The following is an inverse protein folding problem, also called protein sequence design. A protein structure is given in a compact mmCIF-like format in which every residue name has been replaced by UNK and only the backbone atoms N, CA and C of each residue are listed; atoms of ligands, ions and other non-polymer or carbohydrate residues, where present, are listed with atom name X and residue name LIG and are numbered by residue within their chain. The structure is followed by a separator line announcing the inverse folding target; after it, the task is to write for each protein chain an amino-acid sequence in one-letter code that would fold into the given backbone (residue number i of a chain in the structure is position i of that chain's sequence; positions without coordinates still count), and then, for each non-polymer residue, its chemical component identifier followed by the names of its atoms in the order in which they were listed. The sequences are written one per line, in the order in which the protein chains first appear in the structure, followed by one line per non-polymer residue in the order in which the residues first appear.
data_IF_538419959561
#
_entry.id   IF_538419959561
#
_cell.length_a   1.000
_cell.length_b   1.000
_cell.length_c   1.000
_cell.angle_alpha   90.00
_cell.angle_beta   90.00
_cell.angle_gamma   90.00
#
_symmetry.space_group_name_H-M   'P 1'
#
loop_
_entity.id
_entity.type
_entity.pdbx_description
1 polymer ?
#
# COMPACT_ATOMS: atom_id res chain seq x y z
N UNK A 1 5.15 2.11 -20.29
CA UNK A 1 4.88 0.68 -19.34
C UNK A 1 5.30 1.68 -18.30
N UNK A 2 4.55 2.25 -17.35
CA UNK A 2 4.27 3.12 -15.80
C UNK A 2 4.90 2.19 -14.59
N UNK A 3 5.63 1.98 -14.56
CA UNK A 3 6.13 1.65 -13.04
C UNK A 3 6.02 2.60 -11.77
N UNK A 4 4.50 2.55 -11.68
CA UNK A 4 4.24 3.32 -10.54
C UNK A 4 4.24 2.84 -8.89
N UNK A 5 6.05 3.17 -8.68
CA UNK A 5 6.53 3.11 -7.19
C UNK A 5 5.66 4.23 -6.35
N UNK A 6 4.96 3.80 -6.01
CA UNK A 6 4.09 4.75 -4.89
C UNK A 6 4.75 5.12 -3.45
N UNK A 7 5.41 5.66 -3.63
CA UNK A 7 6.21 6.06 -1.61
C UNK A 7 4.81 7.02 -0.99
N UNK A 8 4.15 6.13 0.27
CA UNK A 8 3.13 7.09 0.73
C UNK A 8 4.08 7.38 2.29
N UNK A 9 4.74 8.67 2.09
CA UNK A 9 5.18 9.27 3.54
C UNK A 9 4.32 9.79 4.20
N UNK A 10 3.29 9.13 4.91
CA UNK A 10 2.94 9.35 6.03
C UNK A 10 3.96 10.32 7.79
N UNK A 11 3.87 11.73 7.98
CA UNK A 11 4.45 12.25 8.75
C UNK A 11 5.25 11.28 10.40
N UNK A 12 6.59 11.45 10.08
CA UNK A 12 7.43 10.99 11.15
C UNK A 12 8.06 12.49 11.84
N UNK A 13 8.46 12.44 12.98
CA UNK A 13 9.14 13.15 14.04
C UNK A 13 10.65 12.49 13.67
N UNK A 14 11.81 13.85 13.76
CA UNK A 14 13.08 13.38 13.23
C UNK A 14 13.63 11.69 13.79
N UNK A 15 14.87 11.40 12.86
CA UNK A 15 16.07 11.81 12.65
C UNK A 15 16.32 10.63 11.60
N UNK A 16 16.77 11.31 10.34
CA UNK A 16 17.96 10.40 9.10
C UNK A 16 17.02 10.50 8.33
N UNK A 17 15.37 9.80 8.35
CA UNK A 17 15.13 9.25 6.92
C UNK A 17 13.86 9.85 7.00
N UNK A 18 13.82 10.53 5.52
CA UNK A 18 12.34 10.95 5.54
C UNK A 18 10.99 10.86 5.22
N UNK A 19 10.95 9.16 4.85
CA UNK A 19 10.27 8.20 5.19
C UNK A 19 10.15 7.35 6.05
N UNK A 20 8.74 7.15 6.75
CA UNK A 20 8.24 6.57 7.80
C UNK A 20 8.10 4.78 7.89
N UNK A 21 7.05 4.83 6.53
CA UNK A 21 6.36 3.67 6.42
C UNK A 21 6.29 3.45 4.53
N UNK A 22 6.26 1.93 4.24
CA UNK A 22 6.32 1.79 2.88
C UNK A 22 5.02 1.03 2.85
N UNK A 23 4.23 0.99 1.48
CA UNK A 23 3.38 0.00 0.99
C UNK A 23 3.93 0.21 -0.41
N UNK A 24 4.45 -1.66 -0.51
CA UNK A 24 4.79 -1.90 -1.95
C UNK A 24 4.48 -3.00 -2.53
N UNK A 25 4.54 -3.55 -3.62
CA UNK A 25 4.02 -4.71 -4.58
C UNK A 25 5.40 -5.70 -5.09
N UNK A 26 6.44 -4.81 -5.00
CA UNK A 26 7.68 -5.61 -5.86
C UNK A 26 8.70 -5.02 -5.23
N UNK A 27 9.35 -5.66 -3.65
CA UNK A 27 10.52 -4.95 -2.82
C UNK A 27 12.04 -4.98 -4.05
N UNK A 28 11.98 -6.06 -4.19
CA UNK A 28 12.93 -6.24 -5.23
C UNK A 28 13.29 -5.15 -6.33
N UNK A 29 12.57 -4.71 -6.72
CA UNK A 29 13.13 -3.10 -7.56
C UNK A 29 13.32 -2.15 -6.74
N UNK A 30 13.47 -1.93 -5.15
CA UNK A 30 13.60 -0.84 -4.47
C UNK A 30 14.71 -1.48 -3.35
N UNK A 31 16.21 -1.85 -3.76
CA UNK A 31 16.90 -2.56 -2.92
C UNK A 31 17.32 -1.90 -1.41
N UNK A 32 17.64 -0.48 -1.80
CA UNK A 32 17.53 0.46 -0.43
C UNK A 32 16.50 0.33 0.49
N UNK A 33 15.45 0.50 -0.13
CA UNK A 33 13.76 -0.13 0.85
C UNK A 33 13.82 -1.02 1.62
N UNK A 34 14.28 -2.01 0.62
CA UNK A 34 14.07 -3.75 1.14
C UNK A 34 14.81 -3.57 2.66
N UNK A 35 16.30 -2.64 2.58
CA UNK A 35 17.19 -2.85 3.60
C UNK A 35 17.02 -2.17 4.60
N UNK A 36 16.18 -1.14 4.47
CA UNK A 36 15.33 -0.37 5.39
C UNK A 36 14.48 -0.95 6.21
N UNK A 37 13.64 -1.95 5.36
CA UNK A 37 12.72 -2.29 6.46
C UNK A 37 12.93 -3.77 6.52
N UNK A 38 13.93 -4.14 6.27
CA UNK A 38 14.68 -5.52 6.48
C UNK A 38 15.42 -5.02 8.20
N UNK A 39 16.32 -4.02 8.27
CA UNK A 39 16.92 -2.79 9.25
C UNK A 39 15.87 -2.62 10.59
N UNK A 40 14.44 -2.91 9.93
CA UNK A 40 13.32 -2.38 11.10
C UNK A 40 13.27 -0.96 11.40
N UNK A 41 13.63 -0.12 9.94
CA UNK A 41 14.03 1.42 9.90
C UNK A 41 12.77 2.09 10.01
N UNK A 42 12.32 1.23 9.05
CA UNK A 42 10.46 2.38 8.73
C UNK A 42 9.82 0.88 8.79
N UNK A 43 8.04 1.36 8.61
CA UNK A 43 7.15 0.48 8.51
C UNK A 43 7.05 -0.04 7.29
N UNK A 44 6.87 -1.53 6.99
CA UNK A 44 6.95 -1.89 5.00
C UNK A 44 5.63 -3.35 5.55
N UNK A 45 4.72 -2.75 4.40
CA UNK A 45 3.49 -3.56 4.35
C UNK A 45 3.55 -4.22 2.90
N UNK A 46 3.36 -5.44 2.42
CA UNK A 46 3.41 -6.16 0.91
C UNK A 46 1.95 -6.31 0.57
N UNK A 47 1.32 -5.56 -0.15
CA UNK A 47 -0.14 -6.35 -0.75
C UNK A 47 -0.20 -6.55 -2.46
N UNK A 48 -1.11 -7.51 -2.44
CA UNK A 48 -0.81 -7.96 -3.92
C UNK A 48 -1.02 -6.54 -5.16
N UNK A 49 -0.56 -6.82 -6.30
CA UNK A 49 -0.40 -5.94 -7.35
C UNK A 49 -2.07 -5.53 -7.25
N UNK A 50 -2.57 -6.08 -7.86
CA UNK A 50 -4.11 -5.97 -7.96
C UNK A 50 -5.22 -5.60 -7.16
N UNK A 51 -5.01 -5.50 -5.70
CA UNK A 51 -5.43 -5.09 -4.71
C UNK A 51 -5.26 -3.70 -4.44
N UNK A 52 -3.88 -3.29 -4.50
CA UNK A 52 -3.54 -1.92 -4.23
C UNK A 52 -3.80 -0.99 -5.09
N UNK A 53 -4.15 -2.02 -6.60
CA UNK A 53 -4.64 -0.99 -7.57
C UNK A 53 -5.69 -0.07 -7.54
N UNK A 54 -7.11 -1.41 -7.31
CA UNK A 54 -8.04 -1.54 -6.68
C UNK A 54 -8.28 -0.75 -5.69
N UNK A 55 -7.62 -0.72 -4.57
CA UNK A 55 -7.84 0.16 -3.11
C UNK A 55 -7.69 1.57 -3.75
N UNK A 56 -6.49 2.22 -4.51
CA UNK A 56 -6.39 3.66 -4.84
C UNK A 56 -7.17 4.57 -5.37
N UNK A 57 -8.14 3.20 -6.39
CA UNK A 57 -9.45 3.83 -6.82
C UNK A 57 -10.32 3.66 -5.94
N UNK A 58 -11.00 2.76 -5.12
CA UNK A 58 -11.81 3.00 -4.10
C UNK A 58 -11.69 4.19 -3.20
N UNK A 59 -10.22 4.60 -2.75
CA UNK A 59 -9.85 6.02 -2.20
C UNK A 59 -10.29 7.33 -2.75
N UNK A 60 -9.88 6.91 -4.37
CA UNK A 60 -10.19 7.90 -4.86
C UNK A 60 -12.11 8.52 -5.19
N UNK A 61 -12.39 7.10 -4.80
CA UNK A 61 -13.99 7.33 -4.98
C UNK A 61 -14.36 7.74 -3.82
N UNK A 62 -13.71 7.74 -2.40
CA UNK A 62 -14.13 7.89 -1.15
C UNK A 62 -15.03 6.93 -0.19
N UNK A 63 -14.32 5.67 -0.78
CA UNK A 63 -14.75 4.49 0.02
C UNK A 63 -14.24 4.08 1.14
N UNK A 64 -14.84 3.11 2.08
CA UNK A 64 -13.96 2.99 3.49
C UNK A 64 -12.52 1.83 3.09
N UNK A 65 -12.44 1.31 1.90
CA UNK A 65 -11.35 0.43 1.34
C UNK A 65 -11.82 -0.19 0.41
N UNK A 66 -11.02 -1.39 -0.13
CA UNK A 66 -11.12 -2.80 -0.73
C UNK A 66 -11.76 -3.71 -0.49
N UNK A 67 -12.76 -4.53 -0.92
CA UNK A 67 -13.10 -6.29 -0.38
C UNK A 67 -12.61 -6.62 -1.32
N UNK A 68 -12.16 -8.22 -1.05
CA UNK A 68 -11.61 -8.90 -2.26
C UNK A 68 -11.53 -10.00 -1.17
N UNK A 69 -11.31 -11.47 -2.00
CA UNK A 69 -10.75 -13.17 -1.62
C UNK A 69 -9.38 -12.80 -2.02
N UNK A 70 -8.62 -12.11 -2.73
CA UNK A 70 -7.20 -12.10 -3.29
C UNK A 70 -6.16 -12.01 -2.05
N UNK A 71 -5.84 -12.74 -1.64
CA UNK A 71 -4.48 -12.99 0.04
C UNK A 71 -5.23 -13.82 1.09
N UNK A 72 -6.40 -14.22 1.19
CA UNK A 72 -7.04 -15.19 2.04
C UNK A 72 -5.76 -16.66 1.89
N UNK A 73 -5.78 -17.13 2.87
CA UNK A 73 -4.63 -17.94 3.65
C UNK A 73 -3.05 -17.90 2.87
N UNK A 74 -3.26 -16.66 2.76
CA UNK A 74 -1.32 -16.03 2.33
C UNK A 74 -1.16 -15.48 4.01
N UNK A 75 0.44 -14.70 3.46
CA UNK A 75 0.69 -13.76 4.29
C UNK A 75 0.04 -12.43 4.73
N UNK A 76 -0.81 -12.04 3.54
CA UNK A 76 -1.34 -10.80 3.31
C UNK A 76 -2.98 -10.92 4.61
N UNK A 77 -3.41 -12.31 4.48
CA UNK A 77 -4.37 -12.60 5.55
C UNK A 77 -4.04 -12.35 6.91
N UNK A 78 -4.63 -11.88 8.05
CA UNK A 78 -4.59 -10.56 9.02
C UNK A 78 -4.37 -12.27 10.04
N UNK A 79 -4.57 -13.47 9.99
CA UNK A 79 -4.49 -14.47 11.13
C UNK A 79 -3.38 -14.59 10.89
N UNK A 80 -2.15 -14.60 9.93
CA UNK A 80 -0.97 -15.06 9.82
C UNK A 80 -0.62 -13.52 10.06
N UNK A 81 0.19 -12.98 8.97
CA UNK A 81 1.30 -11.53 9.00
C UNK A 81 0.51 -10.18 8.72
N UNK A 82 -0.70 -10.07 7.83
CA UNK A 82 -1.25 -9.58 7.64
C UNK A 82 -1.02 -8.36 6.67
N UNK A 83 -0.09 -8.85 6.08
CA UNK A 83 1.14 -8.37 5.00
C UNK A 83 2.08 -7.45 5.21
N UNK A 84 2.59 -7.28 6.74
CA UNK A 84 3.59 -6.98 7.71
C UNK A 84 4.71 -7.42 6.80
N UNK A 85 5.61 -6.77 6.68
CA UNK A 85 6.98 -7.12 6.22
C UNK A 85 7.89 -7.42 7.65
N UNK A 86 7.90 -6.27 8.74
CA UNK A 86 8.65 -6.44 9.94
C UNK A 86 8.45 -6.37 10.77
N UNK A 87 8.88 -6.49 12.01
CA UNK A 87 8.47 -6.30 13.57
C UNK A 87 8.41 -4.48 13.73
N UNK A 88 8.35 -3.59 13.11
CA UNK A 88 7.92 -2.34 13.58
C UNK A 88 6.72 -1.95 13.38
N UNK A 89 6.61 -2.95 12.23
CA UNK A 89 5.24 -2.23 11.02
C UNK A 89 3.54 -2.84 12.08
N UNK A 90 3.05 -1.93 12.80
CA UNK A 90 1.62 -2.77 13.83
C UNK A 90 0.26 -2.44 13.14
N UNK A 91 0.38 -1.60 12.61
CA UNK A 91 -1.21 -1.22 12.28
C UNK A 91 -1.83 -2.37 11.47
N UNK A 92 -2.96 -2.63 11.60
CA UNK A 92 -3.46 -3.30 11.04
C UNK A 92 -4.48 -3.09 9.71
N UNK A 93 -4.11 -3.08 8.29
CA UNK A 93 -4.76 -2.68 7.35
C UNK A 93 -5.42 -3.77 6.67
N UNK A 94 -5.64 -5.19 6.99
CA UNK A 94 -6.28 -5.77 6.98
C UNK A 94 -6.87 -6.80 7.44
N UNK A 95 -8.38 -6.79 7.60
CA UNK A 95 -9.29 -6.98 7.88
C UNK A 95 -9.93 -8.24 7.65
N UNK A 96 -9.96 -9.87 8.02
CA UNK A 96 -10.99 -10.45 7.82
C UNK A 96 -12.86 -10.39 7.90
N UNK A 97 -13.35 -10.17 7.31
CA UNK A 97 -14.98 -10.06 7.25
C UNK A 97 -16.05 -11.33 6.98
N UNK A 98 -17.05 -11.02 6.99
CA UNK A 98 -18.08 -12.60 6.41
C UNK A 98 -19.04 -11.49 5.56
N UNK A 99 -18.90 -11.70 4.58
CA UNK A 99 -20.06 -11.37 3.45
C UNK A 99 -20.79 -12.41 2.71
N UNK A 100 -22.15 -12.60 2.89
CA UNK A 100 -23.07 -13.46 1.63
C UNK A 100 -22.47 -14.59 2.49
N UNK A 101 -22.28 -15.19 3.44
CA UNK A 101 -21.88 -16.46 4.25
C UNK A 101 -20.48 -17.00 3.40
N UNK A 102 -19.41 -15.88 2.86
CA UNK A 102 -18.12 -16.11 2.62
C UNK A 102 -17.18 -15.36 3.30
N UNK A 103 -16.15 -15.68 3.28
CA UNK A 103 -14.88 -15.03 4.33
C UNK A 103 -14.50 -14.15 3.04
N UNK A 104 -14.19 -12.87 3.35
CA UNK A 104 -13.30 -11.84 2.62
C UNK A 104 -12.04 -11.27 3.26
N UNK A 105 -11.44 -10.85 2.54
CA UNK A 105 -10.20 -9.73 3.08
C UNK A 105 -10.90 -8.01 2.80
N UNK A 106 -10.73 -7.47 3.75
CA UNK A 106 -11.26 -5.95 3.68
C UNK A 106 -9.98 -5.55 3.67
N UNK A 107 -9.58 -4.91 2.69
CA UNK A 107 -7.94 -3.88 2.92
C UNK A 107 -8.33 -2.28 3.36
N UNK A 108 -8.15 -1.54 4.47
CA UNK A 108 -8.53 -0.53 4.41
C UNK A 108 -8.00 0.71 3.64
N UNK A 109 -9.20 1.65 3.53
CA UNK A 109 -8.48 3.26 2.84
C UNK A 109 -7.74 4.43 3.89
N UNK A 110 -6.91 4.80 3.35
CA UNK A 110 -5.70 5.83 3.66
C UNK A 110 -5.88 7.34 3.26
N UNK A 111 -5.43 8.11 3.97
CA UNK A 111 -5.16 9.21 2.77
C UNK A 111 -3.96 9.03 2.34
N UNK A 112 -4.22 10.05 0.83
CA UNK A 112 -3.34 10.10 0.32
C UNK A 112 -2.66 11.47 0.04
N UNK A 113 -1.78 12.44 0.00
CA UNK A 113 -1.94 13.41 0.17
C UNK A 113 -1.20 14.31 -0.88
N UNK A 114 -0.30 13.22 -1.64
CA UNK A 114 0.41 13.69 -2.76
C UNK A 114 0.53 12.89 -3.61
N UNK A 115 0.59 12.79 -5.19
CA UNK A 115 0.52 11.66 -6.33
C UNK A 115 2.03 12.07 -7.27
N UNK A 116 3.05 11.09 -7.30
CA UNK A 116 4.19 11.62 -8.43
C UNK A 116 3.49 10.40 -9.61
N UNK A 117 2.80 11.23 -10.24
CA UNK A 117 2.56 10.91 -11.79
C UNK A 117 3.83 11.13 -13.31
N UNK A 118 3.53 10.58 -14.03
CA UNK A 118 4.15 11.22 -15.49
C UNK A 118 3.04 10.47 -16.21
N UNK A 119 2.99 11.47 -17.49
CA UNK A 119 2.28 11.53 -18.26
C UNK A 119 3.36 12.17 -19.73
N UNK A 120 2.72 11.80 -21.06
CA UNK A 120 3.79 11.93 -22.02
C UNK A 120 3.43 13.14 -22.74
N UNK A 121 2.17 13.76 -22.72
CA UNK A 121 1.89 14.93 -23.24
C UNK A 121 0.91 15.79 -21.64
N UNK A 122 0.74 16.98 -21.63
CA UNK A 122 -1.03 17.68 -20.96
C UNK A 122 -0.98 19.06 -21.69
N UNK A 123 -2.12 19.08 -21.52
CA UNK A 123 -2.64 20.52 -22.23
C UNK A 123 -2.66 21.91 -21.16
N UNK A 124 -3.13 23.08 -21.84
CA UNK A 124 -3.32 24.17 -20.81
C UNK A 124 -4.09 23.92 -19.72
N UNK A 125 -5.28 22.85 -19.77
CA UNK A 125 -5.91 22.80 -18.81
C UNK A 125 -5.75 21.57 -17.52
N UNK A 126 -4.96 21.04 -18.15
CA UNK A 126 -3.84 19.82 -17.20
C UNK A 126 -4.46 18.81 -17.77
N UNK A 127 -5.30 18.15 -18.57
CA UNK A 127 -5.61 16.43 -19.14
C UNK A 127 -4.45 16.12 -20.05
N UNK A 128 -4.07 15.07 -19.18
CA UNK A 128 -2.69 13.73 -19.97
C UNK A 128 -3.12 12.71 -20.12
N UNK A 129 -2.14 12.91 -20.98
CA UNK A 129 -2.18 11.43 -21.95
C UNK A 129 -0.82 10.49 -22.40
#
# INVERSE_FOLDING_TARGET
MAIATIVISCKGKEESTQMNHVMAVHDEVMPKMGQLAVENKIEAYNFPQGVITHLFRDIAAGKPGTITHVGLKTFVDPRLDGGKLNSITDENLVELIHLNGKEWLFYKSFPINVALIRGTTADESGNIT
#
